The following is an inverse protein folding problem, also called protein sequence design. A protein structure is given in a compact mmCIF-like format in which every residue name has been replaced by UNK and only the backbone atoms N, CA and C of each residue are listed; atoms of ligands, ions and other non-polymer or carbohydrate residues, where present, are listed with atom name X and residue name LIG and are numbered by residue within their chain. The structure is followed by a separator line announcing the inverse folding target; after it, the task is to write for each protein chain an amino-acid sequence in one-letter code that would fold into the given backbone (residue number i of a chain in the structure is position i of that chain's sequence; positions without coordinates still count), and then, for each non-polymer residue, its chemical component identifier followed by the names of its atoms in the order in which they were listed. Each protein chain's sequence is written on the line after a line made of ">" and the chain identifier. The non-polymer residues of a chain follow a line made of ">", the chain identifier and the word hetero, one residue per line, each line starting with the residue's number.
data_IF_745061649775
#
_entry.id   IF_745061649775
#
_cell.length_a   1.000
_cell.length_b   1.000
_cell.length_c   1.000
_cell.angle_alpha   90.00
_cell.angle_beta   90.00
_cell.angle_gamma   90.00
#
_symmetry.space_group_name_H-M   'P 1'
#
loop_
_entity.id
_entity.type
_entity.pdbx_description
1 polymer ?
#
# COMPACT_ATOMS: atom_id res chain seq x y z
N UNK A 1 29.95 -4.43 -15.61
CA UNK A 1 28.99 -3.32 -14.72
C UNK A 1 29.23 -2.08 -15.68
N UNK A 2 31.09 -1.84 -15.93
CA UNK A 2 30.75 -0.60 -16.77
C UNK A 2 30.31 -0.82 -18.34
N UNK A 3 30.05 -1.44 -19.18
CA UNK A 3 29.95 -1.99 -20.25
C UNK A 3 28.38 -1.65 -20.64
N UNK A 4 27.70 -1.95 -19.71
CA UNK A 4 26.08 -2.15 -18.72
C UNK A 4 25.75 -0.73 -19.07
N UNK A 5 26.41 0.38 -17.90
CA UNK A 5 26.46 1.64 -17.70
C UNK A 5 26.60 2.37 -19.09
N UNK A 6 27.56 2.40 -19.60
CA UNK A 6 28.04 2.74 -21.08
C UNK A 6 27.12 2.91 -22.10
N UNK A 7 26.53 1.90 -21.90
CA UNK A 7 25.11 1.59 -23.12
C UNK A 7 24.26 2.09 -22.72
N UNK A 8 23.69 2.08 -21.37
CA UNK A 8 22.45 2.69 -20.93
C UNK A 8 22.58 4.30 -21.08
N UNK A 9 23.71 4.53 -20.43
CA UNK A 9 24.34 6.31 -21.15
C UNK A 9 24.41 6.77 -22.05
N UNK A 10 24.45 6.21 -23.03
CA UNK A 10 24.52 6.48 -24.48
C UNK A 10 23.02 6.48 -25.32
N UNK A 11 22.13 5.63 -24.59
CA UNK A 11 20.95 5.59 -25.23
C UNK A 11 20.20 6.59 -24.40
N UNK A 12 20.34 7.14 -23.41
CA UNK A 12 19.71 8.22 -22.78
C UNK A 12 20.02 9.97 -23.57
N UNK A 13 21.44 9.89 -23.10
CA UNK A 13 22.21 10.81 -24.34
C UNK A 13 21.60 11.31 -25.86
N UNK A 14 20.99 9.93 -26.59
CA UNK A 14 20.86 10.05 -28.04
C UNK A 14 19.29 10.30 -27.78
N UNK A 15 18.49 10.76 -26.72
CA UNK A 15 17.18 11.23 -26.95
C UNK A 15 17.24 12.74 -27.36
N UNK A 16 16.52 13.06 -28.29
CA UNK A 16 15.83 14.62 -28.64
C UNK A 16 15.88 15.29 -27.47
N UNK A 17 14.94 14.76 -26.85
CA UNK A 17 14.65 15.47 -25.73
C UNK A 17 14.50 14.67 -24.33
N UNK A 18 14.56 15.34 -23.21
CA UNK A 18 14.60 14.47 -21.85
C UNK A 18 13.21 13.42 -21.55
N UNK A 19 11.84 14.56 -21.78
CA UNK A 19 11.01 13.79 -21.62
C UNK A 19 10.29 12.57 -22.28
N UNK A 20 11.29 12.49 -23.24
CA UNK A 20 11.02 11.18 -23.73
C UNK A 20 11.51 9.79 -23.22
N UNK A 21 12.36 10.14 -21.84
CA UNK A 21 12.35 9.25 -20.52
C UNK A 21 11.62 9.54 -19.82
N UNK A 22 11.03 7.74 -19.13
CA UNK A 22 9.99 7.56 -18.37
C UNK A 22 11.17 6.98 -17.89
N UNK A 23 11.41 6.99 -15.39
CA UNK A 23 12.01 6.46 -14.55
C UNK A 23 11.09 6.51 -13.16
N UNK A 24 10.68 4.75 -13.84
CA UNK A 24 9.42 4.18 -13.00
C UNK A 24 10.18 4.05 -11.43
N UNK A 25 9.90 4.94 -10.62
CA UNK A 25 10.17 4.13 -9.08
C UNK A 25 9.69 2.92 -8.70
N UNK A 26 10.16 2.12 -7.96
CA UNK A 26 9.60 0.91 -7.32
C UNK A 26 9.29 1.00 -5.98
N UNK A 27 8.01 0.79 -5.61
CA UNK A 27 7.82 1.02 -4.18
C UNK A 27 8.45 -0.16 -3.00
N UNK A 28 9.08 -0.97 -3.49
CA UNK A 28 10.02 -1.87 -2.80
C UNK A 28 11.41 -1.02 -2.94
N UNK A 29 11.61 -0.54 -3.31
CA UNK A 29 12.98 0.36 -3.00
C UNK A 29 12.96 1.18 -2.04
N UNK A 30 14.29 1.78 -1.29
CA UNK A 30 14.15 2.59 0.05
C UNK A 30 13.87 3.75 -0.59
N UNK A 31 13.77 4.47 0.67
CA UNK A 31 13.26 6.37 0.59
C UNK A 31 14.38 6.95 0.02
N UNK A 32 15.72 5.91 0.26
CA UNK A 32 17.25 6.88 -0.14
C UNK A 32 17.55 6.00 -1.75
N UNK A 33 17.12 5.17 -1.79
CA UNK A 33 17.28 5.20 -3.25
C UNK A 33 16.45 5.34 -4.18
N UNK A 34 15.01 5.76 -3.69
CA UNK A 34 14.52 6.50 -4.56
C UNK A 34 14.84 7.85 -4.34
N UNK A 35 15.19 8.58 -3.63
CA UNK A 35 15.29 9.86 -3.23
C UNK A 35 17.21 10.25 -4.36
N UNK A 36 17.72 9.43 -4.45
CA UNK A 36 18.82 9.62 -5.42
C UNK A 36 18.11 8.89 -6.66
N UNK A 37 17.20 8.21 -7.22
CA UNK A 37 17.08 7.65 -8.71
C UNK A 37 16.09 8.68 -8.79
N UNK A 38 15.28 9.92 -8.34
CA UNK A 38 14.94 11.24 -8.34
C UNK A 38 15.21 12.37 -8.84
N UNK A 39 16.68 12.11 -8.00
CA UNK A 39 18.08 13.15 -8.44
C UNK A 39 18.14 12.85 -9.80
N UNK A 40 18.80 11.38 -10.19
CA UNK A 40 19.14 11.99 -11.13
C UNK A 40 18.13 11.95 -12.41
N UNK A 41 16.97 11.62 -12.30
CA UNK A 41 16.16 11.78 -13.39
C UNK A 41 15.84 13.69 -13.39
N UNK A 42 15.77 13.97 -12.30
CA UNK A 42 15.80 15.70 -12.65
C UNK A 42 17.08 16.48 -13.13
N UNK A 43 18.22 15.72 -12.85
CA UNK A 43 19.43 16.15 -12.99
C UNK A 43 19.28 15.74 -14.87
N UNK A 44 19.07 14.42 -15.33
CA UNK A 44 18.91 14.06 -16.27
C UNK A 44 17.57 15.23 -17.68
N UNK A 45 17.33 15.97 -16.93
CA UNK A 45 16.48 17.07 -17.17
C UNK A 45 14.59 16.75 -17.73
N UNK A 46 14.06 15.74 -16.77
CA UNK A 46 12.78 15.58 -16.57
C UNK A 46 12.02 15.29 -15.30
N UNK A 47 10.71 15.56 -15.49
CA UNK A 47 10.38 15.53 -14.19
C UNK A 47 9.20 14.02 -14.49
N UNK A 48 9.47 13.10 -15.52
CA UNK A 48 8.73 11.74 -15.85
C UNK A 48 9.38 10.50 -14.89
N UNK A 49 8.74 10.37 -13.50
CA UNK A 49 9.48 9.97 -12.71
C UNK A 49 7.53 9.35 -12.36
N UNK A 50 6.84 8.28 -12.57
CA UNK A 50 5.79 7.41 -11.88
C UNK A 50 6.42 6.77 -11.02
N UNK A 51 5.40 6.14 -10.36
CA UNK A 51 5.53 4.88 -9.19
C UNK A 51 4.53 3.99 -9.00
N UNK A 52 4.69 3.03 -8.48
CA UNK A 52 3.77 2.11 -8.30
C UNK A 52 2.43 2.73 -7.33
N UNK A 53 2.36 3.85 -6.76
CA UNK A 53 1.39 4.30 -5.84
C UNK A 53 0.23 5.43 -6.98
N UNK A 54 1.16 5.16 -8.17
CA UNK A 54 0.34 6.49 -8.91
C UNK A 54 -0.79 5.15 -9.34
N UNK A 55 -0.29 3.85 -9.72
CA UNK A 55 -1.98 2.96 -9.91
C UNK A 55 -2.31 2.43 -8.60
N UNK A 56 -1.98 2.95 -7.94
CA UNK A 56 -2.76 2.22 -6.36
C UNK A 56 -3.35 3.11 -5.54
N UNK A 57 -2.77 4.69 -5.44
CA UNK A 57 -3.34 5.78 -4.36
C UNK A 57 -3.36 6.88 -5.01
N UNK A 58 -3.16 7.43 -6.29
CA UNK A 58 -3.44 8.47 -6.60
C UNK A 58 -4.97 8.89 -6.50
N UNK A 59 -5.86 7.99 -6.56
CA UNK A 59 -7.25 8.58 -6.34
C UNK A 59 -6.94 9.05 -4.97
N UNK A 60 -6.42 8.70 -3.82
CA UNK A 60 -6.55 8.79 -2.51
C UNK A 60 -5.41 9.97 -2.05
N UNK A 61 -4.43 10.68 -2.90
CA UNK A 61 -3.42 11.36 -3.07
C UNK A 61 -4.44 12.55 -3.81
N UNK A 62 -5.45 12.82 -4.61
CA UNK A 62 -5.86 13.71 -4.81
C UNK A 62 -7.32 14.47 -4.17
N UNK A 63 -7.91 13.12 -3.92
CA UNK A 63 -8.91 13.39 -3.04
C UNK A 63 -8.96 13.58 -1.81
N UNK A 64 -8.61 12.95 -1.06
CA UNK A 64 -7.95 13.27 0.44
C UNK A 64 -7.94 14.75 1.62
N UNK A 65 -6.47 15.55 0.43
CA UNK A 65 -6.52 16.79 0.61
C UNK A 65 -7.64 17.98 0.45
N UNK A 66 -8.79 17.29 -0.52
CA UNK A 66 -9.41 18.09 -0.77
C UNK A 66 -10.46 18.04 0.88
N UNK A 67 -10.83 16.87 1.48
CA UNK A 67 -11.72 16.37 2.26
C UNK A 67 -11.02 16.96 3.41
N UNK A 68 -9.66 16.42 3.80
CA UNK A 68 -9.43 16.42 5.34
C UNK A 68 -8.07 16.88 5.58
N UNK A 69 -7.58 17.63 4.30
CA UNK A 69 -6.00 18.30 3.99
C UNK A 69 -4.51 17.53 3.77
N UNK A 70 -4.80 16.73 4.19
CA UNK A 70 -3.76 15.02 3.94
C UNK A 70 -4.02 14.13 3.19
N UNK A 71 -3.07 13.83 2.34
CA UNK A 71 -2.99 12.70 1.11
C UNK A 71 -3.02 11.79 1.84
N UNK A 72 -2.79 11.06 2.77
CA UNK A 72 -2.28 9.50 3.63
C UNK A 72 -3.33 9.27 4.38
N UNK A 73 -2.37 8.00 5.32
CA UNK A 73 -3.24 7.63 6.19
C UNK A 73 -3.09 8.19 7.12
N UNK A 74 -4.11 8.43 8.29
CA UNK A 74 -4.65 9.50 9.93
C UNK A 74 -4.41 8.71 11.18
N UNK A 75 -4.21 7.46 10.97
CA UNK A 75 -4.26 6.42 11.87
C UNK A 75 -3.63 5.82 11.86
N UNK A 76 -3.23 5.46 13.27
CA UNK A 76 -2.40 4.04 13.70
C UNK A 76 -2.52 3.05 13.85
N UNK A 77 -2.04 1.46 14.14
CA UNK A 77 -2.63 0.37 14.25
C UNK A 77 -3.34 0.11 15.56
N UNK A 78 -3.02 0.81 16.79
CA UNK A 78 -3.06 1.40 17.84
C UNK A 78 -4.57 1.83 18.12
N UNK A 79 -5.05 2.66 17.03
CA UNK A 79 -6.29 3.39 17.19
C UNK A 79 -7.15 2.43 16.71
N UNK A 80 -7.13 1.44 16.32
CA UNK A 80 -8.19 0.09 16.00
C UNK A 80 -8.36 -0.27 17.92
N UNK A 81 -7.84 -0.25 18.63
CA UNK A 81 -8.11 -0.15 20.22
C UNK A 81 -9.25 0.47 20.81
N UNK A 82 -9.39 1.50 20.38
CA UNK A 82 -10.26 2.57 20.31
C UNK A 82 -11.37 2.47 19.82
N UNK A 83 -11.30 1.65 18.98
CA UNK A 83 -13.00 2.04 17.88
C UNK A 83 -13.93 1.50 18.12
N UNK A 84 -14.88 1.91 18.10
CA UNK A 84 -16.31 1.74 18.74
C UNK A 84 -16.93 1.17 17.05
N UNK A 85 -16.94 1.26 16.40
CA UNK A 85 -17.20 0.77 15.07
C UNK A 85 -15.99 0.57 13.48
N UNK A 86 -15.74 -0.28 12.80
CA UNK A 86 -14.48 -0.66 11.88
C UNK A 86 -15.56 -0.84 10.48
N UNK A 87 -15.26 0.62 9.34
CA UNK A 87 -15.84 0.16 8.14
C UNK A 87 -14.65 -0.32 6.91
N UNK A 88 -14.85 -1.34 6.51
CA UNK A 88 -13.72 -1.81 5.77
C UNK A 88 -14.81 -1.95 4.10
N UNK A 89 -14.37 -0.84 3.27
CA UNK A 89 -14.69 -0.31 1.81
C UNK A 89 -13.71 -0.56 0.77
N UNK A 90 -14.00 -1.90 0.00
CA UNK A 90 -13.30 -2.09 -0.55
C UNK A 90 -11.86 -2.76 -0.37
N UNK A 91 -11.99 -3.08 0.73
CA UNK A 91 -10.93 -3.72 1.43
C UNK A 91 -10.69 -5.20 1.48
N UNK A 92 -9.53 -6.16 0.78
CA UNK A 92 -9.68 -7.46 1.37
C UNK A 92 -7.88 -7.74 2.37
N UNK A 93 -8.37 -7.45 3.85
CA UNK A 93 -7.29 -8.03 4.58
C UNK A 93 -6.79 -9.15 4.77
N UNK A 94 -7.56 -10.41 4.27
CA UNK A 94 -7.10 -11.56 3.77
C UNK A 94 -5.69 -12.02 3.18
N UNK A 95 -6.26 -11.25 2.04
CA UNK A 95 -5.39 -11.89 0.84
C UNK A 95 -4.20 -10.32 0.97
N UNK A 96 -4.91 -9.06 1.20
CA UNK A 96 -3.56 -8.27 0.98
C UNK A 96 -3.00 -7.57 2.18
N UNK A 97 -3.36 -8.31 3.13
CA UNK A 97 -2.57 -7.36 4.18
C UNK A 97 -3.42 -8.04 5.59
N UNK A 98 -2.48 -9.70 5.51
CA UNK A 98 -3.14 -10.63 6.51
C UNK A 98 -2.72 -10.52 7.99
N UNK A 99 -1.33 -9.29 8.54
CA UNK A 99 -1.73 -9.30 9.92
C UNK A 99 -3.12 -8.43 10.18
N UNK A 100 -3.42 -7.60 9.50
CA UNK A 100 -4.17 -6.60 9.70
C UNK A 100 -5.74 -7.70 10.45
N UNK A 101 -5.57 -9.17 10.08
CA UNK A 101 -6.64 -10.03 10.66
C UNK A 101 -7.19 -10.03 11.83
N UNK A 102 -5.49 -10.05 12.63
CA UNK A 102 -5.53 -10.23 14.34
C UNK A 102 -5.81 -9.26 15.00
N UNK A 103 -6.06 -8.01 14.35
CA UNK A 103 -6.30 -6.64 14.74
C UNK A 103 -8.03 -6.74 14.63
N UNK A 104 -8.57 -7.26 13.38
CA UNK A 104 -9.80 -6.90 13.43
C UNK A 104 -10.51 -7.95 14.17
N UNK A 105 -9.89 -9.12 14.30
CA UNK A 105 -9.96 -10.24 15.41
C UNK A 105 -10.10 -9.80 16.64
N UNK A 106 -9.16 -8.87 17.14
CA UNK A 106 -9.37 -8.78 18.50
C UNK A 106 -10.25 -7.41 19.00
N UNK A 107 -10.76 -6.84 17.73
CA UNK A 107 -11.93 -5.55 17.72
C UNK A 107 -13.44 -6.33 17.74
N UNK A 108 -13.58 -7.85 16.99
CA UNK A 108 -14.52 -8.38 16.99
C UNK A 108 -14.53 -9.01 18.40
N UNK A 109 -14.05 -9.36 18.74
CA UNK A 109 -13.90 -10.17 20.41
C UNK A 109 -14.43 -9.43 21.63
N UNK A 110 -14.00 -7.84 21.29
CA UNK A 110 -14.21 -6.81 22.23
C UNK A 110 -15.91 -6.79 21.72
N UNK A 111 -16.44 -7.38 20.47
CA UNK A 111 -18.04 -6.86 20.42
C UNK A 111 -17.67 -5.14 19.48
N UNK A 112 -16.76 -5.01 18.70
CA UNK A 112 -16.71 -3.65 18.41
C UNK A 112 -17.61 -4.34 16.84
N UNK A 113 -18.81 -3.50 15.75
CA UNK A 113 -19.02 -3.75 15.12
C UNK A 113 -18.19 -3.58 13.67
N UNK A 114 -17.81 -4.70 12.81
CA UNK A 114 -16.93 -4.54 11.26
C UNK A 114 -17.98 -4.64 10.32
N UNK A 115 -17.80 -3.35 10.01
CA UNK A 115 -19.15 -3.84 8.20
C UNK A 115 -18.16 -3.69 7.35
N UNK A 116 -18.78 -4.37 6.22
CA UNK A 116 -17.94 -4.44 5.23
C UNK A 116 -18.95 -4.65 4.08
N UNK A 117 -18.08 -3.65 3.27
CA UNK A 117 -18.91 -2.96 2.16
C UNK A 117 -17.81 -3.26 0.53
N UNK A 118 -18.12 -4.40 0.14
CA UNK A 118 -17.07 -5.73 -1.11
C UNK A 118 -18.04 -5.77 -1.85
N UNK A 119 -17.93 -5.69 -3.21
CA UNK A 119 -19.04 -6.48 -4.21
C UNK A 119 -18.69 -7.74 -4.39
N UNK A 120 -17.04 -8.47 -3.55
CA UNK A 120 -17.08 -9.78 -3.30
C UNK A 120 -16.79 -10.35 -1.56
N UNK A 121 -17.76 -11.23 -1.67
CA UNK A 121 -16.99 -11.77 -0.30
C UNK A 121 -16.21 -12.47 0.41
N UNK A 122 -15.71 -11.72 0.76
CA UNK A 122 -14.14 -12.65 1.73
C UNK A 122 -14.08 -13.73 2.72
N UNK A 123 -13.64 -14.53 3.08
CA UNK A 123 -14.07 -15.61 4.00
C UNK A 123 -13.01 -15.15 4.61
N UNK A 124 -12.17 -14.31 4.35
CA UNK A 124 -10.64 -13.50 5.93
C UNK A 124 -11.91 -13.06 6.91
N UNK A 125 -12.42 -11.99 6.27
CA UNK A 125 -13.86 -11.14 6.63
C UNK A 125 -14.88 -11.93 7.65
N UNK A 126 -15.57 -12.74 6.93
CA UNK A 126 -16.67 -13.21 7.76
C UNK A 126 -15.82 -14.32 8.90
N UNK A 127 -15.22 -14.89 8.68
CA UNK A 127 -14.85 -15.91 9.50
C UNK A 127 -13.07 -16.39 9.65
N UNK A 128 -12.36 -15.77 10.84
CA UNK A 128 -11.09 -16.09 10.86
C UNK A 128 -10.75 -17.03 12.02
N UNK A 129 -9.47 -17.99 12.15
CA UNK A 129 -9.06 -18.45 12.88
C UNK A 129 -7.33 -18.08 12.93
N UNK A 130 -6.65 -17.81 14.13
CA UNK A 130 -5.52 -16.97 14.50
C UNK A 130 -4.38 -18.99 14.34
N UNK A 131 -3.54 -19.06 12.66
CA UNK A 131 -3.11 -20.24 13.12
C UNK A 131 -1.89 -19.72 14.07
N UNK A 132 -1.71 -18.83 15.03
CA UNK A 132 -0.95 -18.67 16.00
C UNK A 132 -1.69 -19.33 17.46
N UNK A 133 -2.83 -19.07 17.41
CA UNK A 133 -3.60 -19.51 18.80
C UNK A 133 -3.99 -20.97 18.07
N UNK A 134 -3.01 -22.00 19.26
CA UNK A 134 -3.43 -23.43 18.48
C UNK A 134 -4.39 -23.94 19.74
N UNK A 135 -5.17 -23.21 20.75
CA UNK A 135 -6.37 -23.30 21.16
C UNK A 135 -7.96 -22.77 19.81
N UNK A 136 -7.46 -22.00 19.01
CA UNK A 136 -8.58 -21.57 18.11
C UNK A 136 -8.47 -22.79 16.80
N UNK A 137 -7.26 -23.24 16.53
CA UNK A 137 -7.02 -23.98 15.65
C UNK A 137 -7.56 -25.41 16.09
N UNK A 138 -7.72 -25.84 17.45
CA UNK A 138 -8.45 -26.96 17.96
C UNK A 138 -10.02 -26.71 17.99
N UNK A 139 -10.22 -25.70 18.36
CA UNK A 139 -11.73 -25.41 18.57
C UNK A 139 -12.56 -25.43 16.93
N UNK A 140 -13.92 -25.61 17.16
CA UNK A 140 -14.37 -25.06 16.01
C UNK A 140 -14.89 -23.92 15.45
N UNK A 141 -15.13 -23.28 16.52
CA UNK A 141 -15.77 -21.84 16.30
C UNK A 141 -14.46 -20.78 15.46
N UNK A 142 -15.14 -19.62 14.95
CA UNK A 142 -14.20 -18.44 14.56
C UNK A 142 -14.88 -17.48 14.98
N UNK A 143 -13.71 -16.36 14.97
CA UNK A 143 -13.97 -14.80 15.23
C UNK A 143 -14.58 -14.08 13.94
#
# INVERSE_FOLDING_TARGET
>A
WDEAFARAGAALQALDHADQAEFYCSGRASNESAFLYQLFAREFGTNNFPDCSNMCHEATSTGLPKSIGIGKGTVTLEDFDHADAIFCIGHNPGTNHPRMLSTLAAASKRGVPIIVANPMRERGLERFKSPQHPTEMLSPGAT
#
